data_IF_304077712467
#
_entry.id   IF_304077712467
#
_cell.length_a   1.000
_cell.length_b   1.000
_cell.length_c   1.000
_cell.angle_alpha   90.00
_cell.angle_beta   90.00
_cell.angle_gamma   90.00
#
_symmetry.space_group_name_H-M   'P 1'
#
loop_
_entity.id
_entity.type
_entity.pdbx_description
1 polymer ?
#
# COMPACT_ATOMS: atom_id res chain seq x y z
N UNK A 1 14.55 22.33 11.35
CA UNK A 1 13.31 21.75 10.41
C UNK A 1 13.10 20.75 9.85
N UNK A 2 14.48 19.98 8.75
CA UNK A 2 14.26 18.86 8.48
C UNK A 2 13.90 17.78 9.37
N UNK A 3 14.20 17.85 10.36
CA UNK A 3 14.39 16.44 11.27
C UNK A 3 12.91 16.06 11.95
N UNK A 4 12.28 17.14 11.59
CA UNK A 4 10.39 16.41 12.00
C UNK A 4 9.60 16.01 11.33
N UNK A 5 10.09 16.34 9.62
CA UNK A 5 9.65 15.76 9.01
C UNK A 5 9.71 14.02 8.89
N UNK A 6 11.32 14.00 9.08
CA UNK A 6 12.35 12.59 8.97
C UNK A 6 11.89 11.89 10.04
N UNK A 7 11.42 12.24 10.93
CA UNK A 7 11.00 11.64 12.19
C UNK A 7 9.50 10.76 11.84
N UNK A 8 8.81 12.27 11.23
CA UNK A 8 7.29 12.02 11.24
C UNK A 8 7.06 10.79 10.04
N UNK A 9 8.19 10.89 8.47
CA UNK A 9 8.20 9.84 7.60
C UNK A 9 8.47 8.43 8.43
N UNK A 10 9.65 8.70 9.35
CA UNK A 10 9.95 6.86 10.03
C UNK A 10 8.89 6.40 10.86
N UNK A 11 7.70 7.09 11.64
CA UNK A 11 6.77 6.73 11.69
C UNK A 11 6.00 6.43 11.77
N UNK A 12 5.40 7.06 10.13
CA UNK A 12 4.42 6.25 8.94
C UNK A 12 5.03 5.09 8.50
N UNK A 13 6.47 4.92 8.14
CA UNK A 13 6.73 3.49 7.71
C UNK A 13 6.53 2.22 9.03
N UNK A 14 6.95 2.63 9.95
CA UNK A 14 6.31 2.03 11.18
C UNK A 14 5.17 1.72 11.60
N UNK A 15 4.30 2.24 11.06
CA UNK A 15 2.78 2.49 11.47
C UNK A 15 1.84 1.30 10.61
N UNK A 16 2.69 1.52 9.02
CA UNK A 16 2.22 1.52 7.84
C UNK A 16 2.76 -0.06 7.94
N UNK A 17 3.77 -0.26 8.39
CA UNK A 17 4.37 -1.96 8.75
C UNK A 17 3.57 -2.81 9.41
N UNK A 18 3.55 -1.91 10.77
CA UNK A 18 1.74 -2.92 11.66
C UNK A 18 0.64 -3.12 10.70
N UNK A 19 0.72 -2.20 10.42
CA UNK A 19 -0.91 -2.43 9.64
C UNK A 19 -0.84 -3.51 8.37
N UNK A 20 0.23 -3.62 8.02
CA UNK A 20 0.30 -4.77 7.37
C UNK A 20 0.61 -5.83 7.77
N UNK A 21 1.05 -6.21 9.21
CA UNK A 21 1.36 -7.38 9.64
C UNK A 21 0.21 -7.96 10.73
N UNK A 22 -1.01 -6.93 10.54
CA UNK A 22 -2.00 -7.46 11.95
C UNK A 22 -3.49 -7.61 10.97
N UNK A 23 -4.37 -8.16 11.83
CA UNK A 23 -5.41 -8.25 11.42
C UNK A 23 -6.16 -7.78 10.63
N UNK A 24 -5.77 -6.12 10.07
CA UNK A 24 -6.40 -4.98 9.78
C UNK A 24 -7.20 -5.40 8.03
N UNK A 25 -6.06 -6.04 7.57
CA UNK A 25 -6.27 -6.61 5.97
C UNK A 25 -7.92 -7.54 6.43
N UNK A 26 -7.91 -8.48 7.10
CA UNK A 26 -9.02 -9.49 7.32
C UNK A 26 -10.18 -8.46 7.36
N UNK A 27 -10.46 -7.54 8.25
CA UNK A 27 -11.20 -6.76 8.94
C UNK A 27 -11.50 -5.81 7.51
N UNK A 28 -10.57 -5.13 7.35
CA UNK A 28 -10.63 -4.53 6.03
C UNK A 28 -11.70 -5.05 4.75
N UNK A 29 -10.97 -6.27 4.28
CA UNK A 29 -11.88 -6.99 3.53
C UNK A 29 -13.53 -7.26 3.71
N UNK A 30 -13.71 -7.68 4.76
CA UNK A 30 -15.55 -7.66 5.45
C UNK A 30 -16.48 -6.38 5.65
N UNK A 31 -15.69 -5.40 5.74
CA UNK A 31 -15.98 -4.19 5.75
C UNK A 31 -16.21 -3.59 4.43
N UNK A 32 -15.37 -4.33 3.34
CA UNK A 32 -15.78 -3.59 1.98
C UNK A 32 -16.98 -4.52 1.16
N UNK A 33 -16.70 -5.73 2.03
CA UNK A 33 -17.83 -6.80 1.42
C UNK A 33 -19.72 -6.49 2.17
N UNK A 34 -19.78 -5.71 3.69
CA UNK A 34 -20.51 -5.02 3.75
C UNK A 34 -20.95 -3.84 3.16
N UNK A 35 -19.87 -3.09 3.00
CA UNK A 35 -20.51 -1.55 1.99
C UNK A 35 -20.74 -2.20 0.53
N UNK A 36 -19.95 -3.17 -0.35
CA UNK A 36 -20.70 -3.45 -1.00
C UNK A 36 -21.94 -3.81 -1.44
N UNK A 37 -22.37 -4.49 -0.92
CA UNK A 37 -23.50 -5.53 -0.47
C UNK A 37 -24.89 -4.41 -0.18
N UNK A 38 -24.45 -3.25 0.83
CA UNK A 38 -25.58 -2.75 0.64
C UNK A 38 -25.85 -1.50 -0.19
N UNK A 39 -24.67 -1.04 -0.77
CA UNK A 39 -24.64 -0.53 -2.04
C UNK A 39 -25.24 -1.04 -3.28
N UNK A 40 -25.15 -2.09 -3.63
CA UNK A 40 -25.72 -2.84 -4.77
C UNK A 40 -27.13 -3.06 -4.61
N UNK A 41 -27.43 -3.07 -3.17
CA UNK A 41 -29.19 -2.77 -3.15
C UNK A 41 -29.42 -1.56 -3.19
N UNK A 42 -29.08 -0.65 -3.06
CA UNK A 42 -29.21 0.71 -3.02
C UNK A 42 -29.40 1.49 -1.88
N UNK A 43 -28.74 0.43 -0.48
CA UNK A 43 -28.87 1.20 0.64
C UNK A 43 -27.99 1.99 0.72
N UNK A 44 -27.73 3.17 1.91
CA UNK A 44 -26.93 4.21 1.90
C UNK A 44 -26.31 3.63 3.00
N UNK A 45 -24.93 4.53 3.00
CA UNK A 45 -23.34 4.57 3.61
C UNK A 45 -24.34 5.77 4.16
N UNK A 46 -24.05 5.71 5.20
CA UNK A 46 -23.81 7.20 6.36
C UNK A 46 -22.78 7.66 6.96
N UNK A 47 -21.42 8.12 7.20
CA UNK A 47 -20.49 8.56 7.88
C UNK A 47 -20.59 9.89 8.71
N UNK A 48 -19.82 9.53 9.78
CA UNK A 48 -20.11 10.21 10.88
C UNK A 48 -18.39 10.62 12.04
N UNK A 49 -18.08 11.46 12.07
CA UNK A 49 -16.41 11.83 12.60
C UNK A 49 -16.73 13.38 13.44
N UNK A 50 -15.82 13.19 13.67
CA UNK A 50 -15.32 14.78 14.89
C UNK A 50 -13.81 15.42 14.82
N UNK A 51 -13.86 16.71 14.39
CA UNK A 51 -12.43 17.46 13.92
C UNK A 51 -11.86 16.68 12.42
N UNK A 52 -10.50 16.67 13.09
CA UNK A 52 -9.68 15.47 11.26
C UNK A 52 -10.35 14.38 11.14
N UNK A 53 -11.65 13.53 12.07
CA UNK A 53 -11.75 12.75 11.51
C UNK A 53 -13.65 12.63 10.37
N UNK A 54 -14.10 13.90 10.88
CA UNK A 54 -15.11 14.86 10.32
C UNK A 54 -14.88 14.78 8.71
N UNK A 55 -13.41 15.76 8.45
CA UNK A 55 -12.95 15.84 7.11
C UNK A 55 -12.79 14.11 6.88
N UNK A 56 -12.35 13.46 6.55
CA UNK A 56 -12.46 11.95 6.50
C UNK A 56 -13.53 11.41 5.95
N UNK A 57 -14.45 11.79 6.89
CA UNK A 57 -16.30 11.06 6.82
C UNK A 57 -16.53 11.89 5.34
N UNK A 58 -16.35 13.69 5.26
CA UNK A 58 -16.81 14.41 3.86
C UNK A 58 -16.03 13.75 2.94
N UNK A 59 -14.42 13.45 3.02
CA UNK A 59 -13.77 12.97 1.85
C UNK A 59 -14.41 11.66 1.39
N UNK A 60 -14.69 10.99 2.52
CA UNK A 60 -15.29 9.42 1.87
C UNK A 60 -16.69 9.70 1.43
N UNK A 61 -17.67 10.23 2.05
CA UNK A 61 -19.06 10.56 1.11
C UNK A 61 -18.70 11.50 -0.35
N UNK A 62 -17.85 12.10 -0.26
CA UNK A 62 -17.60 12.67 -1.52
C UNK A 62 -16.74 12.10 -2.75
N UNK A 63 -15.87 11.44 -2.34
CA UNK A 63 -15.59 10.23 -3.03
C UNK A 63 -16.79 9.60 -4.10
N UNK A 64 -17.57 8.65 -2.99
CA UNK A 64 -18.61 7.59 -3.24
C UNK A 64 -19.61 8.62 -3.80
N UNK A 65 -20.01 9.75 -3.88
CA UNK A 65 -20.72 10.45 -4.43
C UNK A 65 -20.58 10.83 -5.75
N UNK A 66 -19.33 11.83 -5.80
CA UNK A 66 -18.96 12.24 -7.34
C UNK A 66 -17.91 10.66 -7.85
N UNK A 67 -16.82 11.34 -7.79
CA UNK A 67 -15.95 9.54 -7.97
C UNK A 67 -14.56 9.65 -7.44
N UNK A 68 -14.22 8.20 -7.24
CA UNK A 68 -12.72 8.23 -7.17
C UNK A 68 -11.52 8.33 -7.71
N UNK A 69 -11.38 6.89 -8.60
CA UNK A 69 -10.40 6.26 -9.49
C UNK A 69 -10.49 6.87 -10.85
N UNK A 70 -12.18 6.66 -11.56
CA UNK A 70 -13.04 7.15 -13.00
C UNK A 70 -14.27 7.26 -12.54
N UNK A 71 -14.36 7.75 -13.45
CA UNK A 71 -15.84 8.22 -14.31
C UNK A 71 -17.05 6.78 -14.37
N UNK A 72 -18.07 7.01 -13.03
CA UNK A 72 -18.72 5.96 -12.80
C UNK A 72 -20.36 6.65 -12.34
N UNK A 73 -21.36 5.81 -12.02
CA UNK A 73 -22.22 6.00 -11.32
C UNK A 73 -22.19 6.59 -9.96
N UNK A 74 -23.04 7.60 -9.27
CA UNK A 74 -23.01 7.79 -8.26
C UNK A 74 -23.86 7.03 -7.40
N UNK A 75 -22.76 7.00 -6.10
CA UNK A 75 -23.29 5.76 -4.67
C UNK A 75 -24.06 6.44 -3.85
N UNK A 76 -25.01 6.39 -2.99
CA UNK A 76 -25.51 6.88 -2.29
C UNK A 76 -25.22 7.06 -0.36
N UNK A 77 -23.73 7.57 -0.23
CA UNK A 77 -23.00 8.20 1.14
C UNK A 77 -23.30 9.50 1.22
N UNK A 78 -23.80 9.46 2.68
CA UNK A 78 -23.89 10.75 2.86
C UNK A 78 -23.03 11.23 4.35
N UNK A 79 -21.79 12.74 4.37
CA UNK A 79 -21.64 12.88 5.66
C UNK A 79 -22.39 13.36 6.99
N UNK A 80 -22.54 12.90 7.74
CA UNK A 80 -23.37 13.50 9.14
C UNK A 80 -22.88 15.06 9.90
N UNK A 81 -21.39 15.05 8.79
CA UNK A 81 -20.73 16.14 9.42
C UNK A 81 -20.73 17.62 8.80
N UNK A 82 -21.57 17.58 7.50
CA UNK A 82 -21.74 18.83 6.94
C UNK A 82 -22.95 19.49 7.15
N UNK A 83 -23.87 18.85 7.64
CA UNK A 83 -25.08 19.80 7.86
C UNK A 83 -24.91 20.73 8.42
N UNK A 84 -24.15 22.38 8.89
CA UNK A 84 -24.21 23.12 9.86
C UNK A 84 -25.20 23.31 10.77
N UNK A 85 -25.93 24.15 9.90
CA UNK A 85 -27.33 24.56 11.07
C UNK A 85 -27.82 23.21 11.25
N UNK A 86 -28.29 21.83 10.91
CA UNK A 86 -28.84 20.88 11.67
C UNK A 86 -27.79 20.46 12.65
N UNK A 87 -26.45 20.72 12.44
CA UNK A 87 -25.79 20.13 13.62
C UNK A 87 -25.33 21.09 14.72
N UNK A 88 -25.75 22.25 14.09
CA UNK A 88 -25.57 23.58 15.22
C UNK A 88 -27.00 23.70 16.14
N UNK A 89 -28.06 22.74 15.17
CA UNK A 89 -29.11 22.90 15.97
C UNK A 89 -29.59 22.04 16.85
N UNK A 90 -29.19 21.03 17.13
CA UNK A 90 -29.28 19.52 17.36
C UNK A 90 -27.72 19.57 18.66
N UNK A 91 -27.08 20.39 18.47
CA UNK A 91 -26.34 20.75 19.62
C UNK A 91 -26.71 21.73 20.72
N UNK A 92 -27.46 22.83 20.23
CA UNK A 92 -28.04 23.65 21.21
C UNK A 92 -29.22 23.19 21.63
N UNK A 93 -29.82 22.20 21.58
CA UNK A 93 -31.42 21.40 21.84
C UNK A 93 -31.12 20.88 22.75
N UNK A 94 -30.23 19.65 22.47
CA UNK A 94 -30.11 18.37 22.79
C UNK A 94 -29.45 18.00 23.38
N UNK A 95 -27.47 18.76 22.93
CA UNK A 95 -26.65 18.78 23.46
C UNK A 95 -25.60 17.95 22.21
N UNK A 96 -24.30 18.14 22.27
CA UNK A 96 -23.46 17.57 21.45
C UNK A 96 -23.00 16.22 21.05
N UNK A 97 -23.80 15.62 21.72
CA UNK A 97 -23.35 14.23 22.55
C UNK A 97 -24.88 13.19 20.88
N UNK A 98 -25.74 14.29 20.81
CA UNK A 98 -26.76 13.80 20.19
C UNK A 98 -26.60 13.89 18.56
N UNK A 99 -25.82 14.43 18.17
CA UNK A 99 -25.91 15.38 16.56
C UNK A 99 -25.67 14.61 15.68
N UNK A 100 -24.49 13.24 15.78
CA UNK A 100 -25.19 12.04 15.35
C UNK A 100 -26.38 11.28 15.05
N UNK A 101 -26.74 11.24 16.38
CA UNK A 101 -28.08 10.06 16.49
C UNK A 101 -29.26 10.21 16.17
N UNK A 102 -29.85 11.41 16.23
CA UNK A 102 -30.61 12.14 15.42
C UNK A 102 -30.47 12.36 13.76
N UNK A 103 -29.36 12.59 13.07
CA UNK A 103 -29.40 12.41 12.08
C UNK A 103 -29.25 11.03 11.52
N UNK A 104 -28.90 9.91 12.70
CA UNK A 104 -29.22 8.30 12.28
C UNK A 104 -30.64 7.87 12.11
N UNK A 105 -31.72 8.65 13.04
CA UNK A 105 -33.01 8.52 13.51
C UNK A 105 -33.85 8.66 12.10
N UNK A 106 -33.66 10.15 11.83
CA UNK A 106 -33.83 10.58 10.39
C UNK A 106 -33.91 10.37 8.91
N UNK A 107 -32.21 9.87 8.64
CA UNK A 107 -31.95 9.56 7.64
C UNK A 107 -31.82 7.88 7.50
N UNK A 108 -31.62 7.12 8.58
CA UNK A 108 -31.12 5.55 8.47
C UNK A 108 -32.61 5.02 8.09
N UNK A 109 -32.22 3.62 7.74
CA UNK A 109 -33.01 2.35 7.02
C UNK A 109 -32.53 1.13 7.50
N UNK A 110 -32.89 0.05 7.82
CA UNK A 110 -32.79 -1.29 7.61
C UNK A 110 -32.19 -1.60 6.54
N UNK A 111 -30.69 -2.02 6.71
CA UNK A 111 -30.07 -2.39 5.50
C UNK A 111 -28.74 -1.66 5.45
N UNK A 112 -28.95 -0.22 5.63
CA UNK A 112 -27.99 0.74 5.60
C UNK A 112 -26.94 0.23 6.35
N UNK A 113 -25.50 1.15 6.33
CA UNK A 113 -24.25 1.26 6.96
C UNK A 113 -23.89 2.16 8.00
N UNK A 114 -24.05 1.80 9.26
CA UNK A 114 -23.26 3.54 9.35
C UNK A 114 -21.82 3.26 9.88
N UNK A 115 -20.90 4.19 9.86
CA UNK A 115 -19.21 4.05 9.37
C UNK A 115 -18.86 5.54 10.44
N UNK A 116 -18.62 5.21 11.54
CA UNK A 116 -18.02 5.66 12.48
C UNK A 116 -16.37 5.97 13.01
N UNK A 117 -16.14 7.21 12.80
CA UNK A 117 -14.74 7.34 12.91
C UNK A 117 -13.82 8.38 14.57
N UNK A 118 -13.33 7.64 14.54
CA UNK A 118 -13.13 8.15 16.39
C UNK A 118 -11.71 7.64 16.51
N UNK A 119 -10.63 8.24 16.59
CA UNK A 119 -9.16 8.17 17.00
C UNK A 119 -9.18 7.17 18.30
N UNK A 120 -10.11 7.61 19.15
CA UNK A 120 -9.99 6.86 20.67
C UNK A 120 -11.42 5.86 20.96
N UNK A 121 -12.38 5.78 19.66
CA UNK A 121 -13.30 5.35 19.86
C UNK A 121 -14.29 5.60 20.97
N UNK A 122 -14.38 6.41 21.37
CA UNK A 122 -14.75 6.47 23.01
C UNK A 122 -15.38 8.45 22.98
N UNK A 123 -15.93 8.91 21.39
CA UNK A 123 -16.52 10.01 21.29
C UNK A 123 -17.56 9.54 21.68
N UNK A 124 -18.57 10.42 22.50
CA UNK A 124 -20.00 10.04 23.27
C UNK A 124 -20.98 10.28 21.72
N UNK A 125 -20.88 11.13 20.97
CA UNK A 125 -21.63 11.81 20.20
C UNK A 125 -21.72 10.19 18.86
N UNK A 126 -20.73 10.19 18.63
CA UNK A 126 -20.51 8.54 17.73
C UNK A 126 -21.09 7.25 18.39
N UNK A 127 -20.71 7.43 19.78
CA UNK A 127 -21.44 6.11 20.45
C UNK A 127 -22.75 5.85 20.62
N UNK A 128 -23.78 7.02 20.55
CA UNK A 128 -24.76 7.38 20.68
C UNK A 128 -25.83 7.05 19.23
N UNK A 129 -24.81 7.40 18.30
CA UNK A 129 -24.87 7.03 16.67
C UNK A 129 -25.17 5.59 16.41
N UNK A 130 -23.92 4.70 16.80
CA UNK A 130 -23.45 3.37 17.12
C UNK A 130 -24.91 2.65 18.07
N UNK A 131 -25.50 3.19 18.85
CA UNK A 131 -26.43 2.20 19.90
C UNK A 131 -28.05 2.75 19.04
N UNK A 132 -28.10 4.02 18.42
CA UNK A 132 -29.57 4.16 17.46
C UNK A 132 -29.57 3.39 16.02
N UNK A 133 -28.27 2.88 15.99
CA UNK A 133 -28.21 2.59 14.07
C UNK A 133 -28.21 1.01 14.40
N UNK A 134 -28.35 0.53 15.52
CA UNK A 134 -28.31 -1.14 15.91
C UNK A 134 -30.11 -1.26 16.43
N UNK A 135 -30.53 -0.22 16.85
CA UNK A 135 -31.76 -0.33 17.41
C UNK A 135 -32.54 -0.15 15.92
N UNK A 136 -32.01 0.26 15.23
CA UNK A 136 -33.04 0.13 13.18
C UNK A 136 -32.24 -0.50 12.52
N UNK A 137 -31.21 -1.50 12.85
CA UNK A 137 -31.12 -2.66 11.89
C UNK A 137 -30.02 -1.90 10.86
N UNK A 138 -29.44 -1.22 11.50
CA UNK A 138 -28.24 -0.70 10.20
C UNK A 138 -26.82 -1.32 10.97
N UNK A 139 -26.06 -1.51 10.21
CA UNK A 139 -25.10 -2.55 10.16
C UNK A 139 -24.11 -1.13 10.73
N UNK A 140 -22.77 -1.50 11.34
CA UNK A 140 -22.18 -0.28 12.26
C UNK A 140 -20.56 -0.67 12.00
N UNK A 141 -19.57 0.19 11.37
CA UNK A 141 -18.42 -0.15 10.96
C UNK A 141 -17.69 1.06 11.93
N UNK A 142 -16.81 0.84 12.78
CA UNK A 142 -15.59 1.53 13.50
C UNK A 142 -14.45 1.73 12.68
N UNK A 143 -13.86 3.09 12.68
CA UNK A 143 -12.34 3.32 12.57
C UNK A 143 -11.99 3.49 13.52
N UNK A 144 -10.85 3.13 14.69
CA UNK A 144 -10.40 3.38 15.89
C UNK A 144 -8.83 3.48 16.01
N UNK A 145 -8.55 3.37 17.07
CA UNK A 145 -6.87 3.31 17.01
C UNK A 145 -6.97 1.69 17.52
N UNK A 146 -5.73 1.25 18.46
CA UNK A 146 -5.33 0.34 18.35
C UNK A 146 -5.84 -0.49 19.95
N UNK A 147 -6.42 0.98 20.70
CA UNK A 147 -7.20 0.74 22.02
C UNK A 147 -8.15 -0.26 22.14
N UNK A 148 -8.86 -1.06 22.72
CA UNK A 148 -10.56 -1.29 23.13
C UNK A 148 -10.91 0.23 23.70
N UNK A 149 -12.01 0.16 23.44
CA UNK A 149 -12.64 1.43 23.27
C UNK A 149 -14.40 1.16 23.32
N UNK A 150 -14.96 2.18 23.52
CA UNK A 150 -16.64 1.83 23.69
C UNK A 150 -17.48 1.46 22.37
N UNK A 151 -16.88 1.88 20.88
CA UNK A 151 -17.12 1.63 19.70
C UNK A 151 -16.70 0.72 19.39
N UNK A 152 -15.68 0.02 19.57
CA UNK A 152 -15.36 -1.40 19.33
C UNK A 152 -15.63 -2.79 20.67
N UNK A 153 -16.15 -2.20 21.44
CA UNK A 153 -17.28 -3.34 21.43
C UNK A 153 -18.61 -3.50 21.20
N UNK A 154 -19.50 -2.30 20.38
CA UNK A 154 -20.58 -2.18 20.48
C UNK A 154 -20.91 -2.29 18.42
N UNK A 155 -19.70 -2.16 17.85
CA UNK A 155 -19.77 -2.13 16.51
C UNK A 155 -19.85 -3.41 15.79
N UNK A 156 -20.24 -3.65 15.15
CA UNK A 156 -20.35 -5.31 13.89
C UNK A 156 -18.81 -5.18 13.61
N UNK A 157 -17.94 -4.62 13.32
CA UNK A 157 -16.92 -4.32 12.37
C UNK A 157 -16.55 -3.42 12.96
N UNK A 158 -14.99 -3.40 13.47
CA UNK A 158 -14.34 -2.32 13.81
C UNK A 158 -12.58 -2.83 13.18
N UNK A 159 -12.45 -2.06 12.45
CA UNK A 159 -11.39 -1.69 11.47
C UNK A 159 -9.85 -0.65 13.16
N UNK A 160 -8.92 -0.92 13.47
CA UNK A 160 -8.38 -0.49 14.67
C UNK A 160 -7.05 -0.50 13.51
N UNK A 161 -6.61 0.91 13.78
CA UNK A 161 -5.33 1.43 13.25
C UNK A 161 -4.20 0.85 14.84
N UNK A 162 -3.04 0.78 14.23
CA UNK A 162 -2.48 0.16 14.98
C UNK A 162 -1.47 0.97 15.22
N UNK A 163 -2.01 2.02 16.38
CA UNK A 163 -1.34 3.12 16.82
C UNK A 163 -2.10 3.89 17.59
N UNK A 164 -1.25 4.49 18.98
CA UNK A 164 -2.09 4.86 20.11
C UNK A 164 -2.21 6.39 19.78
N UNK A 165 -1.21 7.26 18.67
CA UNK A 165 -1.08 8.05 18.70
C UNK A 165 -1.88 8.80 17.48
N UNK A 166 -2.70 9.56 17.31
CA UNK A 166 -3.72 10.05 17.00
C UNK A 166 -3.54 11.11 15.57
N UNK A 167 -2.23 11.56 15.27
CA UNK A 167 -1.87 11.70 13.90
C UNK A 167 -1.85 10.65 13.03
N UNK A 168 -0.80 9.65 13.47
CA UNK A 168 -0.67 8.11 12.94
C UNK A 168 -2.18 7.33 12.67
N UNK A 169 -2.91 7.10 13.49
CA UNK A 169 -4.10 6.74 13.89
C UNK A 169 -5.15 7.16 12.11
N UNK A 170 -5.16 8.70 12.07
CA UNK A 170 -5.72 9.65 10.71
C UNK A 170 -5.24 9.29 9.89
N UNK A 171 -3.90 9.10 9.71
CA UNK A 171 -3.10 8.42 8.52
C UNK A 171 -3.35 7.28 7.67
N UNK A 172 -3.77 6.25 8.77
CA UNK A 172 -4.36 4.91 8.15
C UNK A 172 -5.50 4.87 8.05
N UNK A 173 -6.26 5.81 8.78
CA UNK A 173 -7.95 6.07 8.38
C UNK A 173 -7.78 6.68 6.97
N UNK A 174 -7.38 7.49 6.92
CA UNK A 174 -7.26 8.38 5.37
C UNK A 174 -6.70 7.24 4.16
N UNK A 175 -5.69 6.55 4.67
CA UNK A 175 -5.45 4.93 3.56
C UNK A 175 -6.45 4.26 3.51
N UNK A 176 -7.58 3.94 4.69
CA UNK A 176 -8.39 2.86 4.70
C UNK A 176 -9.15 3.37 3.87
N UNK A 177 -9.41 4.82 3.80
CA UNK A 177 -11.21 5.62 3.17
C UNK A 177 -10.30 4.92 1.60
N UNK A 178 -9.46 5.28 1.00
CA UNK A 178 -9.38 5.61 -0.26
C UNK A 178 -8.71 4.38 -0.67
N UNK A 179 -8.33 3.24 0.42
CA UNK A 179 -8.68 1.53 -0.01
C UNK A 179 -9.78 1.21 -0.16
N UNK A 180 -11.04 1.57 0.79
CA UNK A 180 -12.46 1.48 0.60
C UNK A 180 -12.85 2.15 -0.54
N UNK A 181 -12.57 3.26 -0.89
CA UNK A 181 -13.04 3.71 -2.58
C UNK A 181 -13.05 2.81 -3.34
N UNK A 182 -11.09 2.70 -3.95
CA UNK A 182 -11.13 1.92 -4.52
C UNK A 182 -11.93 0.54 -5.15
N UNK A 183 -11.69 -0.16 -3.38
CA UNK A 183 -11.99 -1.57 -3.52
C UNK A 183 -13.81 -2.06 -3.95
N UNK A 184 -14.23 -0.64 -3.25
CA UNK A 184 -16.00 -0.16 -3.68
C UNK A 184 -15.91 -0.16 -5.34
N UNK A 185 -15.29 0.17 -6.10
CA UNK A 185 -15.49 0.76 -7.27
C UNK A 185 -14.77 -0.30 -8.17
N UNK A 186 -14.07 -0.84 -7.45
CA UNK A 186 -13.45 -2.21 -8.59
C UNK A 186 -14.37 -3.29 -8.61
N UNK A 187 -15.03 -3.43 -7.91
CA UNK A 187 -16.22 -4.45 -6.82
C UNK A 187 -17.71 -4.25 -7.92
N UNK A 188 -18.28 -2.83 -7.79
CA UNK A 188 -19.15 -2.71 -8.45
C UNK A 188 -19.02 -2.08 -10.26
N UNK A 189 -17.94 -1.40 -10.43
CA UNK A 189 -17.81 -0.70 -11.54
C UNK A 189 -16.60 -1.44 -12.28
N UNK A 190 -16.42 -2.78 -12.84
CA UNK A 190 -15.22 -3.16 -13.05
C UNK A 190 -14.62 -2.40 -14.51
N UNK A 191 -13.75 -2.03 -14.77
CA UNK A 191 -13.29 -0.61 -16.24
C UNK A 191 -12.41 -1.95 -16.64
N UNK A 192 -12.20 -2.26 -18.12
CA UNK A 192 -11.61 -3.07 -18.81
C UNK A 192 -10.50 -2.07 -18.97
N UNK A 193 -8.82 -2.32 -19.42
CA UNK A 193 -7.92 -1.39 -19.36
C UNK A 193 -7.06 -0.32 -18.38
N UNK A 194 -7.56 -0.61 -17.50
CA UNK A 194 -6.50 0.63 -16.65
C UNK A 194 -5.29 -0.51 -16.05
N UNK A 195 -4.55 0.22 -15.71
CA UNK A 195 -3.22 -0.47 -14.90
C UNK A 195 -3.91 -1.02 -13.91
N UNK A 196 -3.37 -2.86 -13.72
CA UNK A 196 -3.09 -2.64 -12.72
C UNK A 196 -2.55 -2.34 -11.84
N UNK A 197 -3.30 -2.50 -10.29
CA UNK A 197 -1.88 -2.44 -9.02
C UNK A 197 -1.06 -2.87 -9.21
N UNK A 198 0.11 -2.31 -8.62
CA UNK A 198 1.52 -3.18 -8.44
C UNK A 198 1.16 -4.15 -7.23
N UNK A 199 2.16 -5.43 -7.07
CA UNK A 199 1.31 -6.83 -6.32
C UNK A 199 2.15 -6.45 -5.11
N UNK A 200 1.43 -6.50 -3.90
CA UNK A 200 1.82 -6.90 -2.63
C UNK A 200 2.91 -7.51 -2.29
N UNK A 201 3.42 -8.76 -2.73
CA UNK A 201 4.75 -9.34 -2.30
C UNK A 201 5.91 -8.66 -3.00
N UNK A 202 7.11 -8.65 -2.59
CA UNK A 202 8.03 -8.56 -3.31
C UNK A 202 8.50 -9.19 -4.05
N UNK A 203 8.30 -10.68 -4.24
CA UNK A 203 9.13 -12.00 -4.82
C UNK A 203 8.41 -11.80 -5.82
N UNK A 204 8.53 -11.64 -6.61
CA UNK A 204 7.03 -11.83 -8.09
C UNK A 204 7.35 -13.53 -8.69
N UNK A 205 6.38 -14.06 -8.63
CA UNK A 205 5.92 -15.50 -9.31
C UNK A 205 6.01 -15.14 -10.78
N UNK A 206 6.47 -16.55 -11.51
CA UNK A 206 5.91 -16.55 -12.96
C UNK A 206 4.81 -15.71 -13.44
N UNK A 207 3.39 -15.83 -13.03
CA UNK A 207 2.39 -15.90 -13.25
C UNK A 207 1.91 -14.12 -13.18
N UNK A 208 2.70 -13.80 -12.19
CA UNK A 208 2.53 -11.99 -11.52
C UNK A 208 3.37 -11.18 -12.16
N UNK A 209 4.29 -11.73 -13.15
CA UNK A 209 5.22 -10.69 -14.38
C UNK A 209 4.41 -9.80 -15.15
N UNK A 210 3.81 -10.65 -15.80
CA UNK A 210 2.81 -9.76 -16.79
C UNK A 210 1.76 -8.59 -15.69
N UNK A 211 1.29 -8.66 -14.73
CA UNK A 211 1.09 -7.84 -13.85
C UNK A 211 1.67 -6.75 -13.30
N UNK A 212 2.81 -6.84 -13.06
CA UNK A 212 4.04 -6.21 -12.89
C UNK A 212 4.32 -5.25 -13.48
N UNK A 213 4.22 -6.20 -15.23
CA UNK A 213 4.60 -4.97 -16.79
C UNK A 213 4.21 -4.19 -16.64
N UNK A 214 3.07 -4.45 -16.76
CA UNK A 214 1.55 -3.65 -16.73
C UNK A 214 1.48 -2.48 -15.98
N UNK A 215 1.85 -2.62 -14.80
CA UNK A 215 1.42 -1.82 -13.20
C UNK A 215 2.68 -0.47 -13.16
N UNK A 216 4.13 -1.46 -13.82
CA UNK A 216 5.00 -0.38 -13.52
C UNK A 216 5.26 0.45 -15.14
N UNK A 217 4.43 0.60 -16.42
CA UNK A 217 4.43 1.35 -17.36
C UNK A 217 4.14 2.71 -16.67
N UNK A 218 3.32 3.29 -15.63
CA UNK A 218 2.97 4.63 -15.71
C UNK A 218 4.33 4.80 -14.32
N UNK A 219 5.37 4.46 -14.16
CA UNK A 219 6.20 4.76 -13.18
C UNK A 219 7.50 4.80 -13.44
N UNK A 220 8.80 5.68 -12.96
CA UNK A 220 9.80 5.47 -13.29
C UNK A 220 10.48 3.98 -12.86
N UNK A 221 10.49 3.06 -13.34
CA UNK A 221 10.76 1.61 -12.68
C UNK A 221 12.15 1.26 -13.37
N UNK A 222 13.30 1.00 -12.16
CA UNK A 222 14.98 1.23 -12.47
C UNK A 222 14.56 -0.89 -12.10
N UNK A 223 15.74 -1.44 -12.76
CA UNK A 223 16.22 -2.39 -12.74
C UNK A 223 17.35 -2.70 -12.74
N UNK A 224 17.42 -3.61 -11.79
CA UNK A 224 19.52 -4.37 -12.47
C UNK A 224 19.28 -5.49 -11.90
N UNK A 225 20.41 -6.17 -11.92
CA UNK A 225 20.74 -8.06 -11.93
C UNK A 225 21.99 -7.56 -11.47
N UNK A 226 21.45 -9.45 -11.01
CA UNK A 226 22.86 -10.41 -10.75
C UNK A 226 22.35 -11.16 -10.10
N UNK A 227 23.41 -12.25 -9.31
CA UNK A 227 23.40 -13.44 -8.83
C UNK A 227 22.95 -13.34 -7.02
N UNK A 228 23.93 -11.93 -6.94
CA UNK A 228 23.26 -11.98 -5.13
C UNK A 228 23.99 -12.91 -4.10
N UNK A 229 24.82 -13.83 -4.24
CA UNK A 229 25.05 -15.11 -3.98
C UNK A 229 24.93 -15.08 -2.38
N UNK A 230 26.56 -14.11 -2.67
CA UNK A 230 27.00 -13.42 -0.90
C UNK A 230 26.21 -11.98 -0.54
N UNK A 231 25.39 -11.68 -0.25
CA UNK A 231 25.35 -10.33 -0.20
C UNK A 231 26.21 -9.28 0.79
N UNK A 232 26.87 -8.52 0.24
CA UNK A 232 28.04 -7.51 1.24
C UNK A 232 27.73 -6.10 0.72
N UNK A 233 27.89 -5.55 1.90
CA UNK A 233 28.32 -4.15 1.72
C UNK A 233 28.01 -2.86 -0.09
N UNK A 234 28.99 -3.82 -0.60
CA UNK A 234 29.07 -3.03 -2.18
C UNK A 234 27.81 -3.14 -2.81
N UNK A 235 27.44 -4.55 -2.87
CA UNK A 235 25.98 -4.86 -3.66
C UNK A 235 24.94 -4.03 -3.16
N UNK A 236 24.89 -3.77 -1.12
CA UNK A 236 23.76 -2.98 -0.63
C UNK A 236 24.26 -1.38 -1.31
N UNK A 237 25.05 -0.97 -1.63
CA UNK A 237 25.31 0.55 -1.81
C UNK A 237 24.66 0.76 -3.16
N UNK A 238 25.11 -0.11 -4.33
CA UNK A 238 24.77 -0.26 -5.83
C UNK A 238 23.33 -0.37 -5.73
N UNK A 239 22.46 -1.08 -4.75
CA UNK A 239 21.15 -0.93 -5.22
C UNK A 239 20.53 0.37 -4.58
N UNK A 240 20.89 0.90 -3.27
CA UNK A 240 20.58 2.27 -2.83
C UNK A 240 20.78 3.23 -3.69
N UNK A 241 21.98 3.53 -4.23
CA UNK A 241 22.08 4.29 -5.46
C UNK A 241 21.20 4.14 -6.43
N UNK A 242 20.90 2.88 -7.33
CA UNK A 242 20.13 2.30 -8.29
C UNK A 242 18.46 3.02 -7.71
N UNK A 243 18.25 2.50 -6.14
CA UNK A 243 17.46 3.33 -5.84
C UNK A 243 16.80 4.42 -5.90
N UNK A 244 17.64 5.39 -5.79
CA UNK A 244 17.69 7.04 -5.86
C UNK A 244 17.42 7.08 -7.53
N UNK A 245 17.55 6.70 -8.69
CA UNK A 245 17.08 7.26 -9.68
C UNK A 245 16.12 7.47 -10.02
N UNK A 246 14.99 6.46 -9.27
CA UNK A 246 13.75 6.15 -10.00
C UNK A 246 12.51 5.97 -8.49
N UNK A 247 11.12 5.47 -9.21
CA UNK A 247 10.58 5.22 -8.79
C UNK A 247 10.50 4.15 -7.33
N UNK A 248 10.90 3.10 -8.41
CA UNK A 248 10.87 1.99 -7.52
C UNK A 248 12.02 1.33 -8.16
N UNK A 249 12.54 0.04 -7.26
CA UNK A 249 13.63 -0.53 -7.84
C UNK A 249 13.33 -2.15 -7.83
N UNK A 250 13.58 -2.91 -9.30
CA UNK A 250 13.19 -4.16 -9.79
C UNK A 250 14.45 -5.15 -9.41
N UNK A 251 15.00 -6.21 -9.13
CA UNK A 251 15.87 -7.07 -8.93
C UNK A 251 15.87 -7.61 -9.85
N UNK A 252 16.40 -7.99 -10.99
CA UNK A 252 16.76 -9.33 -11.93
C UNK A 252 17.61 -10.41 -10.72
N UNK A 253 16.78 -11.45 -10.14
CA UNK A 253 18.17 -12.74 -9.47
C UNK A 253 18.14 -14.00 -10.40
N UNK A 254 19.48 -14.30 -10.78
CA UNK A 254 19.49 -15.54 -11.63
C UNK A 254 19.35 -16.43 -10.08
N UNK A 255 18.59 -17.84 -10.94
CA UNK A 255 17.88 -18.90 -10.83
C UNK A 255 19.33 -19.66 -10.42
N UNK A 256 18.83 -20.70 -9.11
CA UNK A 256 20.30 -21.49 -9.07
C UNK A 256 21.31 -22.26 -10.30
N UNK A 257 20.15 -22.14 -11.19
CA UNK A 257 20.76 -23.12 -12.57
C UNK A 257 21.86 -21.99 -13.17
N UNK A 258 21.44 -20.91 -13.27
CA UNK A 258 21.80 -19.72 -14.72
C UNK A 258 23.73 -19.55 -13.67
N UNK A 259 23.18 -19.53 -12.32
CA UNK A 259 24.83 -19.02 -11.48
C UNK A 259 25.65 -20.48 -11.89
N UNK A 260 25.08 -21.27 -11.75
CA UNK A 260 26.23 -22.57 -11.81
C UNK A 260 26.49 -22.54 -13.05
N UNK A 261 25.81 -22.31 -13.93
CA UNK A 261 26.35 -22.11 -15.23
C UNK A 261 27.17 -20.83 -15.60
N UNK A 262 27.12 -19.75 -14.79
CA UNK A 262 27.90 -18.47 -14.70
C UNK A 262 29.20 -18.79 -13.78
N UNK A 263 29.68 -19.26 -13.23
CA UNK A 263 30.08 -19.25 -11.73
C UNK A 263 31.09 -20.40 -11.43
N UNK A 264 30.55 -22.09 -12.61
CA UNK A 264 30.37 -23.20 -11.64
C UNK A 264 29.98 -24.20 -10.81
N UNK A 265 29.74 -25.38 -10.99
CA UNK A 265 28.95 -26.10 -10.07
C UNK A 265 29.18 -26.45 -8.57
N UNK A 266 30.17 -25.68 -8.19
CA UNK A 266 30.23 -25.13 -6.84
C UNK A 266 29.71 -23.76 -6.36
N UNK A 267 28.34 -23.16 -7.21
CA UNK A 267 27.61 -21.91 -6.90
C UNK A 267 26.65 -22.32 -6.95
N UNK A 268 25.46 -21.28 -6.48
CA UNK A 268 25.61 -20.22 -5.45
C UNK A 268 25.45 -21.70 -4.56
N UNK A 269 26.06 -20.48 -3.49
CA UNK A 269 25.99 -20.96 -1.83
C UNK A 269 24.83 -20.93 -1.44
N UNK A 270 23.97 -19.95 -1.60
CA UNK A 270 22.87 -19.98 -1.48
C UNK A 270 21.73 -20.52 -2.60
N UNK A 271 20.56 -20.89 -1.75
CA UNK A 271 19.75 -21.04 -2.72
C UNK A 271 18.71 -19.79 -3.35
N UNK A 272 17.94 -19.84 -4.50
CA UNK A 272 17.14 -18.60 -5.00
C UNK A 272 16.19 -18.37 -4.07
N UNK A 273 16.04 -18.90 -3.06
CA UNK A 273 14.70 -18.65 -2.32
C UNK A 273 15.53 -17.61 -1.21
N UNK A 274 16.62 -18.29 -0.68
CA UNK A 274 16.78 -17.46 0.40
C UNK A 274 17.77 -16.41 -0.18
N UNK A 275 18.51 -16.21 -1.33
CA UNK A 275 18.95 -14.82 -1.70
C UNK A 275 17.54 -14.10 -1.98
N UNK A 276 16.56 -14.47 -2.68
CA UNK A 276 15.72 -13.25 -2.79
C UNK A 276 14.79 -12.75 -1.38
N UNK A 277 14.92 -13.43 -0.48
CA UNK A 277 14.08 -13.16 0.63
C UNK A 277 14.95 -12.51 1.45
N UNK A 278 16.06 -12.01 1.38
CA UNK A 278 17.41 -11.31 1.46
C UNK A 278 17.47 -10.04 1.05
N UNK A 279 17.13 -10.46 -0.51
CA UNK A 279 16.83 -8.90 -0.71
C UNK A 279 15.36 -8.03 -1.12
N UNK A 280 14.51 -9.14 -1.04
CA UNK A 280 13.31 -8.37 -0.62
C UNK A 280 12.84 -7.42 0.72
N UNK A 281 13.64 -8.14 1.54
CA UNK A 281 13.96 -7.66 3.20
C UNK A 281 14.83 -6.14 3.20
N UNK A 282 15.46 -6.26 1.93
CA UNK A 282 16.20 -4.39 1.76
C UNK A 282 14.94 -3.49 1.64
N UNK A 283 15.01 -2.51 2.26
CA UNK A 283 14.06 -1.21 2.07
C UNK A 283 13.94 -0.41 0.95
N UNK A 284 15.19 -0.41 0.14
CA UNK A 284 15.88 -0.42 -1.34
C UNK A 284 15.34 -0.68 -2.35
N UNK A 285 14.86 -2.35 -2.06
CA UNK A 285 14.24 -2.89 -3.04
C UNK A 285 12.75 -2.97 -2.90
N UNK A 286 12.23 -3.15 -4.08
CA UNK A 286 10.35 -2.99 -4.48
C UNK A 286 10.20 -4.52 -4.78
N UNK A 287 10.80 -4.66 -5.75
CA UNK A 287 10.55 -6.21 -6.76
C UNK A 287 11.60 -7.16 -6.71
N UNK A 288 11.80 -8.31 -6.38
CA UNK A 288 12.77 -9.14 -7.29
C UNK A 288 12.06 -10.14 -7.65
N UNK A 289 12.42 -10.30 -9.40
CA UNK A 289 12.12 -11.35 -10.17
C UNK A 289 13.63 -12.49 -10.49
N UNK A 290 12.88 -13.83 -10.77
CA UNK A 290 13.75 -15.27 -10.96
C UNK A 290 14.29 -14.82 -12.38
N UNK A 291 15.22 -15.08 -13.15
CA UNK A 291 15.54 -15.62 -14.36
C UNK A 291 16.38 -16.61 -14.30
N UNK A 292 15.87 -18.15 -15.34
CA UNK A 292 17.28 -18.90 -15.99
C UNK A 292 18.21 -18.65 -16.64
N UNK A 293 17.87 -17.64 -17.91
CA UNK A 293 18.99 -17.51 -18.68
C UNK A 293 19.78 -16.99 -17.80
N UNK A 294 21.11 -17.06 -19.40
CA UNK A 294 22.80 -16.66 -19.09
C UNK A 294 22.49 -15.35 -18.96
N UNK A 295 21.69 -14.38 -19.51
CA UNK A 295 21.32 -13.05 -19.44
C UNK A 295 20.01 -12.73 -18.88
N UNK A 296 19.58 -11.31 -18.48
CA UNK A 296 18.25 -11.22 -18.15
C UNK A 296 17.85 -10.32 -19.14
N UNK A 297 18.03 -10.72 -20.23
CA UNK A 297 17.37 -9.65 -21.72
C UNK A 297 16.12 -9.90 -21.72
N UNK A 298 15.46 -11.18 -21.49
CA UNK A 298 13.84 -11.67 -21.91
C UNK A 298 13.14 -10.72 -20.76
N UNK A 299 13.63 -10.79 -20.05
CA UNK A 299 13.20 -10.03 -18.77
C UNK A 299 13.15 -8.94 -18.86
N UNK A 300 14.03 -7.86 -19.03
CA UNK A 300 14.03 -6.29 -19.40
C UNK A 300 12.93 -6.33 -20.51
N UNK A 301 13.25 -6.99 -21.16
CA UNK A 301 12.30 -7.02 -22.52
C UNK A 301 10.58 -7.00 -21.96
N UNK A 302 10.74 -7.81 -21.27
CA UNK A 302 9.08 -8.19 -20.53
C UNK A 302 9.10 -6.95 -19.65
N UNK A 303 9.66 -6.52 -18.56
CA UNK A 303 9.57 -5.62 -18.12
C UNK A 303 9.63 -3.90 -18.56
N UNK A 304 10.18 -4.07 -19.54
CA UNK A 304 10.86 -2.63 -20.47
C UNK A 304 10.57 -1.39 -19.37
N UNK A 305 11.89 -1.41 -18.19
CA UNK A 305 12.25 -0.78 -17.34
C UNK A 305 12.26 1.14 -17.82
N UNK A 306 12.10 1.51 -17.10
CA UNK A 306 12.74 3.12 -17.92
C UNK A 306 14.23 3.60 -17.12
N UNK A 307 14.83 3.18 -16.62
CA UNK A 307 16.00 3.11 -15.67
C UNK A 307 16.49 2.07 -15.75
N UNK A 308 17.41 1.13 -16.82
CA UNK A 308 18.79 0.20 -16.51
C UNK A 308 19.96 0.70 -15.80
N UNK A 309 20.45 -0.18 -14.37
CA UNK A 309 21.11 0.34 -13.66
C UNK A 309 22.42 -1.19 -13.68
N UNK A 310 23.64 -1.09 -13.79
CA UNK A 310 25.02 -1.74 -13.74
C UNK A 310 25.31 -1.11 -12.46
N UNK A 311 26.10 -2.13 -11.91
CA UNK A 311 27.13 -1.57 -10.76
C UNK A 311 28.61 -2.07 -11.18
N UNK A 312 29.70 -1.05 -11.41
CA UNK A 312 30.70 -1.78 -12.32
C UNK A 312 31.19 -0.12 -12.63
N UNK A 313 32.53 -0.83 -13.76
CA UNK A 313 33.23 -0.17 -15.00
C UNK A 313 32.77 -0.77 -16.02
N UNK A 314 31.29 -0.57 -15.68
CA UNK A 314 30.96 -1.06 -17.64
C UNK A 314 30.97 0.11 -18.49
N UNK A 315 31.42 -0.58 -19.63
CA UNK A 315 31.11 0.46 -21.06
C UNK A 315 29.71 0.36 -21.35
N UNK A 316 28.96 1.71 -21.63
CA UNK A 316 27.31 1.37 -22.02
C UNK A 316 27.35 0.16 -22.79
N UNK A 317 27.96 -0.01 -23.89
CA UNK A 317 28.06 -1.29 -25.27
C UNK A 317 27.97 -2.42 -24.92
N UNK A 318 28.55 -2.70 -23.47
CA UNK A 318 28.53 -4.08 -22.71
C UNK A 318 26.82 -4.50 -22.43
N UNK A 319 26.31 -3.63 -21.92
CA UNK A 319 25.60 -3.92 -21.08
C UNK A 319 24.08 -4.63 -21.41
N UNK A 320 23.78 -5.74 -21.13
CA UNK A 320 22.50 -6.44 -22.01
C UNK A 320 21.93 -5.43 -21.77
N UNK A 321 21.02 -5.48 -22.22
CA UNK A 321 18.85 -4.60 -22.61
C UNK A 321 19.43 -3.26 -22.90
N UNK A 322 20.79 -2.54 -22.91
CA UNK A 322 20.70 -1.28 -23.04
C UNK A 322 20.57 -0.79 -24.29
N UNK A 323 20.34 -1.66 -25.74
CA UNK A 323 19.72 -1.04 -26.84
C UNK A 323 18.25 -1.42 -26.65
N UNK A 324 17.85 -1.91 -26.19
CA UNK A 324 16.62 -2.49 -25.55
C UNK A 324 15.60 -0.91 -25.05
N UNK A 325 16.47 -0.91 -24.03
CA UNK A 325 15.56 0.60 -22.96
C UNK A 325 16.28 1.72 -23.75
N UNK A 326 17.05 1.57 -23.97
CA UNK A 326 17.03 3.36 -24.94
C UNK A 326 16.09 3.60 -26.44
N UNK A 327 15.67 2.04 -27.01
CA UNK A 327 14.98 2.18 -28.21
C UNK A 327 13.46 2.75 -27.55
N UNK A 328 13.15 2.20 -26.42
CA UNK A 328 11.83 2.52 -25.74
C UNK A 328 11.76 3.40 -25.14
N UNK A 329 12.66 4.46 -25.02
CA UNK A 329 12.82 5.91 -24.81
C UNK A 329 13.10 5.59 -23.18
N UNK A 330 13.90 4.59 -22.80
CA UNK A 330 14.63 4.47 -21.01
C UNK A 330 16.00 4.97 -21.32
N UNK A 331 16.58 4.74 -19.87
CA UNK A 331 18.03 5.65 -19.81
C UNK A 331 19.06 4.14 -18.98
N UNK A 332 20.36 4.63 -19.37
CA UNK A 332 21.32 3.39 -18.91
C UNK A 332 21.76 3.81 -17.98
N UNK A 333 22.57 3.60 -16.94
CA UNK A 333 22.85 4.61 -15.81
C UNK A 333 23.92 3.48 -15.43
N UNK A 334 25.22 3.91 -15.37
CA UNK A 334 26.65 2.72 -14.34
C UNK A 334 26.64 3.48 -13.02
N UNK A 335 26.99 2.67 -12.18
CA UNK A 335 26.88 3.19 -10.75
C UNK A 335 28.38 2.64 -10.13
N UNK A 336 29.39 3.29 -10.22
CA UNK A 336 30.50 2.77 -9.56
C UNK A 336 30.65 1.99 -8.39
N UNK A 337 31.34 1.11 -8.26
CA UNK A 337 31.47 0.00 -7.18
C UNK A 337 31.90 0.78 -6.09
N UNK A 338 31.50 0.25 -4.70
CA UNK A 338 32.37 0.81 -3.29
C UNK A 338 33.73 0.07 -3.77
N UNK A 339 34.71 1.41 -3.16
CA UNK A 339 36.44 0.16 -2.82
C UNK A 339 36.32 -0.44 -1.95
N UNK A 340 37.14 -1.86 -2.18
CA UNK A 340 37.40 -2.80 -0.97
C UNK A 340 36.85 -3.99 -0.72
N UNK A 341 35.01 -4.09 -1.61
CA UNK A 341 33.98 -4.74 -1.13
C UNK A 341 33.63 -5.81 -2.30
N UNK A 342 34.51 -6.89 -2.39
CA UNK A 342 34.06 -7.96 -3.14
C UNK A 342 34.26 -9.18 -2.54
N UNK A 343 32.91 -9.77 -3.15
CA UNK A 343 32.45 -11.13 -2.92
C UNK A 343 34.04 -12.25 -2.59
N UNK A 344 34.80 -12.20 -3.73
CA UNK A 344 36.29 -12.93 -3.83
C UNK A 344 37.10 -12.48 -2.80
N UNK A 345 36.87 -11.08 -2.20
CA UNK A 345 37.76 -10.70 -1.72
C UNK A 345 37.03 -10.99 0.12
N UNK A 346 36.12 -11.21 0.21
CA UNK A 346 35.64 -11.73 1.35
C UNK A 346 35.70 -13.10 1.74
N UNK A 347 35.63 -14.03 0.86
CA UNK A 347 36.09 -15.39 0.68
C UNK A 347 37.49 -15.83 1.19
N UNK A 348 38.06 -14.47 0.47
CA UNK A 348 40.21 -14.92 0.61
C UNK A 348 40.28 -14.41 2.24
N UNK A 349 39.60 -13.74 2.58
CA UNK A 349 39.94 -13.18 3.84
C UNK A 349 39.33 -13.65 5.12
N UNK A 350 40.06 -15.20 5.48
CA UNK A 350 39.18 -15.64 6.33
C UNK A 350 40.31 -15.18 7.83
N UNK A 351 40.95 -14.28 7.93
CA UNK A 351 41.57 -13.80 8.89
C UNK A 351 41.16 -12.43 9.11
N UNK A 352 40.02 -12.54 10.28
CA UNK A 352 40.22 -11.43 10.98
C UNK A 352 39.27 -11.98 12.46
#
# INVERSE_FOLDING_TARGET
>A
MQKYFKEDLRAMNITAWSAAECCLAKTFASTVDSLVTALRRKNRVLICGNGGSAADAEHFAGELVGRFGYDRASLPCVSLCTPSATFTAIANDYGYDQVFKRQVQGLGSAGDVLIGISTSGNSANIVEAFKTAKEMEITTVAMTGNRDSKLSQIADITLRAPSAQTPRIQEIHGLLVHSMCRAIEEEIFPVTGRAPALPAEKIIKPDQLARLSAAIVSHQAVFTNGCFDILHPGHVYVLKEARKLGELLIVGLNRDNSVKRLKGDGRPYHRFEDRAEVLAALACVDYVVGFDEDTPKRLIEALTPKILVKGGDYNHDTIVGADWVTSHGGEVKVVPLLPGHSTTGILKNNDR
#
